data_IF_123925194134
#
_entry.id   IF_123925194134
#
_cell.length_a   1.000
_cell.length_b   1.000
_cell.length_c   1.000
_cell.angle_alpha   90.00
_cell.angle_beta   90.00
_cell.angle_gamma   90.00
#
_symmetry.space_group_name_H-M   'P 1'
#
loop_
_entity.id
_entity.type
_entity.pdbx_description
1 polymer ?
#
# COMPACT_ATOMS: atom_id res chain seq x y z
N UNK A 1 21.96 76.75 19.54
CA UNK A 1 22.31 76.37 17.90
C UNK A 1 22.78 75.61 17.55
N UNK A 2 22.89 74.79 16.74
CA UNK A 2 24.18 74.41 15.37
C UNK A 2 24.33 74.81 14.51
N UNK A 3 25.51 74.94 13.75
CA UNK A 3 26.47 73.63 13.57
C UNK A 3 27.67 74.07 13.63
N UNK A 4 28.83 73.44 13.19
CA UNK A 4 29.36 72.10 12.59
C UNK A 4 30.66 71.67 11.71
N UNK A 5 30.75 70.65 11.86
CA UNK A 5 31.79 70.05 10.53
C UNK A 5 33.08 70.07 11.67
N UNK A 6 34.21 69.46 11.08
CA UNK A 6 34.31 68.00 9.97
C UNK A 6 35.62 67.06 10.66
N UNK A 7 34.99 65.58 10.18
CA UNK A 7 35.85 64.84 10.54
C UNK A 7 37.12 63.90 9.16
N UNK A 8 38.35 63.66 9.85
CA UNK A 8 39.20 62.60 9.18
C UNK A 8 39.30 61.65 9.74
N UNK A 9 39.77 60.50 9.77
CA UNK A 9 39.58 58.92 9.75
C UNK A 9 40.49 58.70 10.75
N UNK A 10 40.38 57.12 11.24
CA UNK A 10 40.82 56.13 10.86
C UNK A 10 39.80 54.93 10.48
N UNK A 11 40.28 53.87 9.43
CA UNK A 11 40.40 52.36 9.32
C UNK A 11 39.23 51.66 10.38
N UNK A 12 38.73 51.13 9.78
CA UNK A 12 38.42 49.25 9.47
C UNK A 12 38.14 48.81 10.91
N UNK A 13 36.42 48.66 10.99
CA UNK A 13 36.31 47.46 11.95
C UNK A 13 35.20 46.17 11.18
N UNK A 14 35.19 45.56 11.56
CA UNK A 14 34.30 44.84 10.40
C UNK A 14 32.52 44.58 10.33
N UNK A 15 32.11 43.86 9.42
CA UNK A 15 30.71 43.74 9.18
C UNK A 15 30.25 42.60 10.30
N UNK A 16 29.22 43.31 10.51
CA UNK A 16 27.83 42.01 11.60
C UNK A 16 27.50 41.35 10.23
N UNK A 17 27.56 39.87 10.46
CA UNK A 17 26.45 39.28 9.79
C UNK A 17 25.57 38.43 11.10
N UNK A 18 24.53 38.68 10.88
CA UNK A 18 23.88 37.84 12.31
C UNK A 18 23.85 36.08 12.06
N UNK A 19 24.68 35.65 13.34
CA UNK A 19 24.40 34.10 13.58
C UNK A 19 23.49 33.45 12.79
N UNK A 20 23.00 32.71 12.05
CA UNK A 20 21.61 31.95 12.05
C UNK A 20 22.34 30.74 12.24
N UNK A 21 21.84 29.91 13.76
CA UNK A 21 22.39 28.27 13.46
C UNK A 21 22.18 27.51 12.83
N UNK A 22 23.06 27.03 11.10
CA UNK A 22 22.06 26.03 10.60
C UNK A 22 22.33 24.69 11.17
N UNK A 23 21.21 24.47 12.50
CA UNK A 23 21.42 22.84 12.52
C UNK A 23 20.38 22.38 11.36
N UNK A 24 21.07 22.13 9.99
CA UNK A 24 21.39 20.75 9.57
C UNK A 24 20.84 19.38 9.96
N UNK A 25 19.68 19.46 10.83
CA UNK A 25 19.67 17.98 11.07
C UNK A 25 19.47 17.08 9.68
N UNK A 26 20.55 16.22 9.39
CA UNK A 26 20.75 15.13 8.68
C UNK A 26 19.72 14.38 8.82
N UNK A 27 18.62 14.45 7.77
CA UNK A 27 17.85 13.16 7.91
C UNK A 27 17.96 11.95 8.22
N UNK A 28 17.11 11.39 9.24
CA UNK A 28 18.35 9.85 9.95
C UNK A 28 17.88 8.84 8.58
N UNK A 29 19.41 8.30 8.90
CA UNK A 29 19.58 7.05 7.61
C UNK A 29 18.53 6.16 7.29
N UNK A 30 17.51 5.67 7.86
CA UNK A 30 16.34 5.16 7.22
C UNK A 30 15.13 5.90 6.49
N UNK A 31 15.92 7.00 6.24
CA UNK A 31 14.71 7.43 4.72
C UNK A 31 15.62 7.55 3.48
N UNK A 32 16.47 6.97 3.53
CA UNK A 32 17.28 6.90 2.56
C UNK A 32 17.87 5.21 2.09
N UNK A 33 17.19 4.38 2.47
CA UNK A 33 16.71 3.00 1.91
C UNK A 33 16.29 3.09 0.47
N UNK A 34 16.58 2.31 -0.53
CA UNK A 34 15.57 1.99 -1.45
C UNK A 34 14.68 0.61 -1.00
N UNK A 35 13.59 0.74 -2.03
CA UNK A 35 12.64 0.02 -1.80
C UNK A 35 13.23 -1.51 -1.58
N UNK A 36 13.81 -1.80 -2.88
CA UNK A 36 14.40 -3.46 -2.30
C UNK A 36 15.29 -4.09 -1.73
N UNK A 37 15.45 -3.28 -0.90
CA UNK A 37 16.01 -4.57 0.94
C UNK A 37 14.91 -4.35 1.57
N UNK A 38 13.82 -5.15 1.33
CA UNK A 38 12.88 -5.25 2.53
C UNK A 38 12.20 -6.68 2.59
N UNK A 39 12.44 -7.02 4.08
CA UNK A 39 12.31 -8.93 4.24
C UNK A 39 13.31 -9.78 3.92
N UNK A 40 14.14 -10.06 4.21
CA UNK A 40 14.93 -11.21 5.31
C UNK A 40 13.85 -12.36 5.87
N UNK A 41 12.60 -12.48 5.29
CA UNK A 41 11.89 -13.58 6.22
C UNK A 41 12.73 -15.03 6.32
N UNK A 42 13.22 -15.19 7.33
CA UNK A 42 13.40 -17.01 7.63
C UNK A 42 12.25 -17.41 8.45
N UNK A 43 11.54 -18.24 7.57
CA UNK A 43 10.30 -18.90 7.68
C UNK A 43 10.24 -19.28 8.58
N UNK A 44 11.24 -19.83 9.19
CA UNK A 44 11.60 -20.92 10.13
C UNK A 44 11.69 -20.67 11.40
N UNK A 45 11.72 -19.03 12.09
CA UNK A 45 12.06 -18.77 13.20
C UNK A 45 10.80 -17.97 14.16
N UNK A 46 9.80 -17.26 13.09
CA UNK A 46 8.19 -16.35 13.78
C UNK A 46 6.96 -17.39 13.61
N UNK A 47 6.59 -17.36 15.10
CA UNK A 47 5.56 -17.75 15.09
C UNK A 47 4.37 -16.43 14.38
N UNK A 48 3.25 -16.95 13.94
CA UNK A 48 2.27 -16.39 13.33
C UNK A 48 1.84 -15.16 14.16
N UNK A 49 1.71 -15.09 15.36
CA UNK A 49 1.28 -14.01 16.52
C UNK A 49 2.47 -13.04 16.56
N UNK A 50 3.65 -13.47 16.64
CA UNK A 50 4.84 -12.65 16.76
C UNK A 50 5.17 -11.43 15.31
N UNK A 51 4.65 -11.80 14.18
CA UNK A 51 5.02 -11.42 12.67
C UNK A 51 4.30 -10.16 12.60
N UNK A 52 3.13 -9.76 13.90
CA UNK A 52 2.54 -8.59 13.56
C UNK A 52 2.70 -7.46 14.40
N UNK A 53 3.35 -8.01 15.76
CA UNK A 53 3.85 -6.81 16.20
C UNK A 53 5.14 -5.67 15.56
N UNK A 54 6.07 -6.07 15.36
CA UNK A 54 6.86 -5.13 14.51
C UNK A 54 5.92 -4.12 13.38
N UNK A 55 5.12 -4.72 12.95
CA UNK A 55 3.68 -4.07 12.28
C UNK A 55 3.02 -3.18 12.71
N UNK A 56 2.21 -3.47 14.18
CA UNK A 56 2.04 -2.68 15.55
C UNK A 56 3.02 -1.59 15.70
N UNK A 57 4.03 -1.78 15.64
CA UNK A 57 4.72 -0.91 17.00
C UNK A 57 4.84 0.07 15.80
N UNK A 58 5.52 -0.14 14.23
CA UNK A 58 5.49 1.20 13.15
C UNK A 58 4.20 1.60 13.44
N UNK A 59 3.42 1.71 12.97
CA UNK A 59 1.55 1.54 13.31
C UNK A 59 2.08 2.74 14.27
N UNK A 60 1.67 2.26 15.08
CA UNK A 60 1.30 2.92 16.46
C UNK A 60 2.50 4.77 15.86
N UNK A 61 3.64 4.29 15.43
CA UNK A 61 4.60 5.77 15.71
C UNK A 61 4.32 6.46 14.70
N UNK A 62 3.22 6.30 13.91
CA UNK A 62 2.67 6.97 12.43
C UNK A 62 1.40 7.81 13.11
N UNK A 63 0.97 7.71 14.49
CA UNK A 63 0.19 8.49 15.10
C UNK A 63 -0.97 9.18 14.01
N UNK A 64 -1.24 10.34 13.91
CA UNK A 64 -2.18 11.17 13.40
C UNK A 64 -1.60 10.81 11.74
N UNK A 65 -0.65 10.40 11.16
CA UNK A 65 -1.02 10.06 9.98
C UNK A 65 -1.92 8.69 9.42
N UNK A 66 -2.19 8.34 9.91
CA UNK A 66 -3.70 7.14 10.18
C UNK A 66 -4.80 7.70 10.28
N UNK A 67 -5.76 7.59 9.26
CA UNK A 67 -6.81 8.19 8.84
C UNK A 67 -7.66 6.60 9.33
N UNK A 68 -9.23 7.23 9.75
CA UNK A 68 -10.17 6.43 10.23
C UNK A 68 -10.87 5.72 8.74
N UNK A 69 -11.57 4.72 8.66
CA UNK A 69 -12.31 4.15 7.23
C UNK A 69 -13.61 3.80 8.01
N UNK A 70 -14.67 5.25 7.89
CA UNK A 70 -15.71 4.72 8.28
C UNK A 70 -16.53 4.34 7.73
N UNK A 71 -16.91 3.48 6.57
CA UNK A 71 -16.90 3.03 5.25
C UNK A 71 -16.83 0.98 5.15
N UNK A 72 -15.92 0.95 6.01
CA UNK A 72 -15.11 -0.93 5.78
C UNK A 72 -15.81 -0.92 6.97
N UNK A 73 -17.26 -2.03 7.03
CA UNK A 73 -17.87 -2.67 7.84
C UNK A 73 -16.56 -3.94 7.85
N UNK A 74 -16.53 -4.69 9.26
CA UNK A 74 -16.10 -5.68 9.56
C UNK A 74 -16.21 -6.84 10.48
N UNK A 75 -18.10 -6.21 10.44
CA UNK A 75 -18.56 -7.45 11.25
C UNK A 75 -18.46 -7.68 12.77
N UNK A 76 -17.01 -6.63 13.21
CA UNK A 76 -17.32 -6.73 14.78
C UNK A 76 -17.01 -5.70 15.46
N UNK A 77 -18.08 -4.59 16.21
CA UNK A 77 -17.66 -3.32 16.76
C UNK A 77 -16.46 -3.27 17.34
N UNK A 78 -15.84 -4.29 18.08
CA UNK A 78 -14.68 -4.36 18.47
C UNK A 78 -13.28 -4.03 17.63
N UNK A 79 -13.77 -4.49 16.56
CA UNK A 79 -12.70 -4.02 15.56
C UNK A 79 -12.97 -2.89 14.91
N UNK A 80 -11.32 -1.94 14.99
CA UNK A 80 -11.35 -0.83 13.70
C UNK A 80 -10.12 -0.90 12.86
N UNK A 81 -10.52 0.11 11.75
CA UNK A 81 -9.96 -0.06 10.45
C UNK A 81 -9.49 1.75 9.99
N UNK A 82 -8.21 1.41 10.32
CA UNK A 82 -7.31 2.54 10.24
C UNK A 82 -6.36 2.29 8.37
N UNK A 83 -6.24 4.04 8.17
CA UNK A 83 -5.96 3.35 6.78
C UNK A 83 -4.35 4.92 6.36
N UNK A 84 -3.66 4.59 5.69
CA UNK A 84 -2.74 5.45 4.80
C UNK A 84 -2.30 5.40 3.90
N UNK A 85 -1.84 6.25 2.93
CA UNK A 85 -1.36 6.08 1.58
C UNK A 85 -0.21 6.74 1.73
N UNK A 86 1.16 5.59 0.98
CA UNK A 86 2.42 6.34 1.22
C UNK A 86 3.10 5.54 -0.29
N UNK A 87 4.17 6.39 -0.83
CA UNK A 87 4.36 5.69 -2.27
C UNK A 87 3.60 5.54 -3.29
N UNK A 88 2.30 5.97 -3.25
CA UNK A 88 1.10 5.24 -4.12
C UNK A 88 0.53 3.95 -4.15
N UNK A 89 0.98 3.65 -2.60
CA UNK A 89 0.07 2.68 -2.29
C UNK A 89 -0.36 2.83 -0.96
N UNK A 90 -1.81 1.93 -0.73
CA UNK A 90 -2.37 2.28 0.41
C UNK A 90 -2.45 1.46 1.52
N UNK A 91 -2.05 1.57 2.53
CA UNK A 91 -2.19 0.53 3.64
C UNK A 91 -3.57 0.67 4.30
N UNK A 92 -4.08 -0.70 4.68
CA UNK A 92 -5.18 -0.45 5.75
C UNK A 92 -4.80 -1.50 6.97
N UNK A 93 -4.82 -0.82 8.16
CA UNK A 93 -4.52 -1.74 9.26
C UNK A 93 -5.97 -2.22 10.39
N UNK A 94 -6.03 -3.25 10.57
CA UNK A 94 -6.94 -3.33 11.57
C UNK A 94 -7.07 -3.94 12.77
N UNK A 95 -7.23 -3.28 13.77
CA UNK A 95 -6.94 -3.39 15.50
C UNK A 95 -7.95 -3.80 16.46
N UNK A 96 -7.91 -4.92 17.18
CA UNK A 96 -8.91 -5.10 18.20
C UNK A 96 -8.63 -4.26 19.38
N UNK A 97 -10.09 -2.93 19.27
CA UNK A 97 -9.76 -1.99 20.35
C UNK A 97 -9.82 -2.44 21.97
N UNK A 98 -10.25 -3.81 22.15
CA UNK A 98 -10.73 -3.93 23.45
C UNK A 98 -9.22 -4.75 23.96
N UNK A 99 -8.29 -4.94 23.04
CA UNK A 99 -7.16 -5.60 23.89
C UNK A 99 -5.94 -4.71 23.19
N UNK A 100 -6.40 -3.69 22.27
CA UNK A 100 -5.45 -2.53 21.78
C UNK A 100 -4.02 -3.69 21.26
N UNK A 101 -4.54 -4.06 19.63
CA UNK A 101 -3.38 -4.99 19.23
C UNK A 101 -4.00 -5.17 17.76
N UNK A 102 -2.69 -5.29 16.89
CA UNK A 102 -3.45 -4.90 15.47
C UNK A 102 -3.40 -6.65 15.34
N UNK A 103 -4.67 -7.09 14.61
CA UNK A 103 -5.47 -8.36 14.56
C UNK A 103 -5.07 -8.57 12.75
N UNK A 104 -4.58 -7.64 11.79
CA UNK A 104 -4.09 -7.62 10.46
C UNK A 104 -3.89 -6.45 9.84
N UNK A 105 -3.62 -6.75 8.56
CA UNK A 105 -2.96 -5.98 7.66
C UNK A 105 -3.26 -5.74 6.21
N UNK A 106 -3.64 -4.95 4.93
CA UNK A 106 -3.78 -5.22 3.71
C UNK A 106 -2.84 -3.88 2.85
N UNK A 107 -1.95 -4.36 1.99
CA UNK A 107 -1.29 -3.07 1.74
C UNK A 107 -1.88 -3.32 0.63
N UNK A 108 -2.18 -2.65 -0.47
CA UNK A 108 -2.60 -2.47 -1.80
C UNK A 108 -1.18 -2.24 -2.57
N UNK A 109 -0.68 -3.12 -3.12
CA UNK A 109 0.74 -2.42 -3.87
C UNK A 109 1.01 -2.00 -4.86
N UNK A 110 1.85 -1.26 -5.31
CA UNK A 110 1.93 -1.13 -6.09
C UNK A 110 2.72 -2.11 -7.55
N UNK A 111 2.45 -2.30 -8.71
CA UNK A 111 3.00 -3.86 -9.74
C UNK A 111 4.10 -3.32 -10.50
N UNK A 112 5.10 -3.12 -9.54
CA UNK A 112 6.63 -2.99 -10.62
C UNK A 112 6.88 -3.64 -11.93
N UNK A 113 6.12 -4.70 -12.00
CA UNK A 113 5.85 -5.61 -13.30
C UNK A 113 5.25 -4.80 -14.16
N UNK A 114 4.23 -4.06 -13.88
CA UNK A 114 3.47 -3.12 -15.06
C UNK A 114 4.00 -2.21 -15.65
N UNK A 115 3.57 -1.35 -16.86
CA UNK A 115 3.60 -0.23 -17.59
C UNK A 115 3.38 0.85 -16.41
N UNK A 116 3.55 1.89 -16.73
CA UNK A 116 3.39 3.44 -16.14
C UNK A 116 1.68 3.77 -16.09
N UNK A 117 1.30 2.96 -17.33
CA UNK A 117 -0.22 3.22 -17.81
C UNK A 117 -1.41 2.44 -16.90
N UNK A 118 -0.47 0.77 -17.03
CA UNK A 118 -0.98 0.06 -16.10
C UNK A 118 -1.52 0.06 -14.57
N UNK A 119 -0.25 0.25 -14.14
CA UNK A 119 -0.03 0.75 -12.65
C UNK A 119 -0.57 2.01 -12.04
N UNK A 120 -1.27 3.17 -12.55
CA UNK A 120 -2.68 4.03 -12.41
C UNK A 120 -3.53 3.28 -11.75
N UNK A 121 -4.28 2.46 -12.55
CA UNK A 121 -5.34 1.70 -12.22
C UNK A 121 -5.21 0.43 -11.24
N UNK A 122 -4.27 0.00 -11.43
CA UNK A 122 -4.01 -1.71 -10.46
C UNK A 122 -3.41 -1.58 -9.54
N UNK A 123 -4.02 -2.43 -8.53
CA UNK A 123 -3.06 -2.70 -6.92
C UNK A 123 -3.02 -3.81 -7.29
N UNK A 124 -2.04 -4.20 -5.95
CA UNK A 124 -1.89 -6.02 -5.60
C UNK A 124 -2.23 -5.84 -3.86
N UNK A 125 -3.86 -6.42 -4.00
CA UNK A 125 -3.48 -6.51 -2.32
C UNK A 125 -2.59 -7.75 -1.43
N UNK A 126 -2.25 -7.56 -0.57
CA UNK A 126 -1.00 -8.34 0.57
C UNK A 126 -1.38 -8.38 1.64
N UNK A 127 -2.23 -9.49 1.93
CA UNK A 127 -2.81 -9.49 3.32
C UNK A 127 -2.52 -10.73 4.27
N UNK A 128 -2.33 -9.81 5.79
CA UNK A 128 -1.93 -10.77 6.78
C UNK A 128 -2.61 -10.61 7.71
N UNK A 129 -3.20 -11.74 8.29
CA UNK A 129 -4.08 -11.75 9.80
C UNK A 129 -3.56 -12.72 10.62
N UNK A 130 -4.07 -12.33 12.18
CA UNK A 130 -3.56 -13.33 12.80
C UNK A 130 -4.61 -14.38 13.13
N UNK A 131 -4.15 -15.78 13.24
CA UNK A 131 -4.66 -16.82 12.85
C UNK A 131 -6.08 -16.97 13.92
N UNK A 132 -6.34 -16.04 14.60
CA UNK A 132 -7.50 -16.63 15.79
C UNK A 132 -8.30 -15.29 15.06
N UNK A 133 -8.26 -14.19 14.06
CA UNK A 133 -8.86 -13.88 13.08
C UNK A 133 -8.46 -14.19 11.83
N UNK A 134 -8.54 -15.34 11.63
CA UNK A 134 -8.30 -15.88 10.22
C UNK A 134 -9.84 -16.50 9.76
N UNK A 135 -10.92 -16.43 9.01
CA UNK A 135 -11.52 -16.93 8.74
C UNK A 135 -13.19 -16.18 8.98
N UNK A 136 -12.97 -14.90 9.10
CA UNK A 136 -13.70 -14.08 9.88
C UNK A 136 -13.97 -12.62 8.88
N UNK A 137 -14.15 -12.60 7.14
CA UNK A 137 -14.73 -12.77 6.60
C UNK A 137 -13.10 -10.79 6.31
N UNK A 138 -12.27 -10.70 7.31
CA UNK A 138 -11.71 -9.54 7.19
C UNK A 138 -11.22 -9.01 5.84
N UNK A 139 -10.33 -10.17 5.34
CA UNK A 139 -9.59 -10.05 3.94
C UNK A 139 -10.94 -9.42 2.81
N UNK A 140 -12.36 -10.22 2.73
CA UNK A 140 -13.34 -10.20 2.14
C UNK A 140 -14.02 -8.14 2.10
N UNK A 141 -14.13 -7.88 3.13
CA UNK A 141 -14.34 -6.61 3.43
C UNK A 141 -13.65 -5.52 3.28
N UNK A 142 -12.13 -5.93 3.59
CA UNK A 142 -11.19 -4.83 2.52
C UNK A 142 -10.98 -4.77 1.22
N UNK A 143 -11.30 -6.13 0.58
CA UNK A 143 -11.31 -5.74 -0.82
C UNK A 143 -12.49 -5.74 -1.42
N UNK A 144 -13.72 -5.97 -0.96
CA UNK A 144 -14.23 -5.07 -1.40
C UNK A 144 -15.20 -4.17 -1.34
N UNK A 145 -14.55 -3.28 -0.25
CA UNK A 145 -14.67 -1.86 0.27
C UNK A 145 -13.32 -1.54 -1.34
N UNK A 146 -12.28 -2.00 -1.28
CA UNK A 146 -11.48 -1.43 -2.86
C UNK A 146 -12.18 -1.33 -3.77
N UNK A 147 -12.70 -2.50 -3.87
CA UNK A 147 -13.65 -2.48 -5.54
C UNK A 147 -14.67 -1.77 -5.61
N UNK A 148 -15.23 -1.15 -4.06
CA UNK A 148 -16.22 -0.48 -4.43
C UNK A 148 -15.73 1.14 -4.47
N UNK A 149 -14.48 1.33 -4.05
CA UNK A 149 -13.80 2.44 -4.12
C UNK A 149 -13.37 2.56 -5.75
N UNK A 150 -13.71 1.67 -6.98
CA UNK A 150 -13.30 1.53 -8.01
C UNK A 150 -11.67 1.17 -8.44
N UNK A 151 -10.69 0.51 -7.06
CA UNK A 151 -9.86 0.10 -7.54
C UNK A 151 -9.68 -0.84 -8.12
N UNK A 152 -9.12 -1.47 -8.93
CA UNK A 152 -9.18 -2.71 -9.97
C UNK A 152 -7.80 -3.70 -9.26
N UNK A 153 -8.10 -4.69 -8.52
CA UNK A 153 -7.28 -5.13 -7.88
C UNK A 153 -6.11 -6.62 -9.13
N UNK A 154 -5.22 -6.60 -8.99
CA UNK A 154 -4.65 -8.00 -9.48
C UNK A 154 -3.67 -8.89 -8.35
N UNK A 155 -4.27 -10.02 -8.74
CA UNK A 155 -3.66 -11.48 -7.94
C UNK A 155 -1.92 -10.86 -8.07
N UNK A 156 -1.08 -12.07 -6.34
CA UNK A 156 0.13 -11.94 -6.97
C UNK A 156 0.16 -13.32 -7.80
N UNK A 157 1.92 -13.68 -8.04
CA UNK A 157 1.81 -14.82 -8.98
C UNK A 157 1.98 -15.99 -8.25
N UNK A 158 1.76 -15.92 -6.93
CA UNK A 158 1.48 -17.53 -6.52
C UNK A 158 0.16 -17.03 -5.32
N UNK A 159 -0.45 -17.45 -5.20
CA UNK A 159 -1.86 -17.43 -4.10
C UNK A 159 -1.59 -18.37 -3.28
N UNK A 160 -2.33 -18.35 -2.18
CA UNK A 160 -2.64 -19.60 -1.50
C UNK A 160 -3.76 -20.04 -1.92
N UNK A 161 -4.11 -21.38 -1.24
CA UNK A 161 -5.92 -21.83 -1.70
C UNK A 161 -6.73 -20.58 -0.97
N UNK A 162 -6.74 -20.23 -0.09
CA UNK A 162 -7.35 -19.23 0.65
C UNK A 162 -7.57 -18.07 0.21
N UNK A 163 -6.64 -17.57 -0.25
CA UNK A 163 -6.63 -16.32 -1.43
C UNK A 163 -7.31 -17.01 -2.00
N UNK A 164 -7.14 -17.72 -3.24
CA UNK A 164 -7.80 -18.16 -4.33
C UNK A 164 -9.58 -18.75 -4.20
N UNK A 165 -9.75 -19.00 -3.10
CA UNK A 165 -11.29 -18.81 -3.00
C UNK A 165 -11.50 -18.31 -2.46
N UNK A 166 -11.06 -16.50 -1.69
CA UNK A 166 -11.45 -15.57 -1.69
C UNK A 166 -11.55 -14.02 -3.13
N UNK A 167 -10.69 -14.39 -3.80
CA UNK A 167 -10.95 -14.32 -5.34
C UNK A 167 -11.72 -14.55 -6.50
N UNK A 168 -12.00 -15.95 -6.21
CA UNK A 168 -13.22 -16.28 -6.81
C UNK A 168 -14.66 -16.60 -5.92
N UNK A 169 -14.64 -15.99 -4.94
CA UNK A 169 -15.72 -15.30 -4.36
C UNK A 169 -16.41 -14.00 -4.68
N UNK A 170 -15.25 -13.09 -5.15
CA UNK A 170 -15.25 -12.05 -5.27
C UNK A 170 -15.43 -11.52 -6.77
N UNK A 171 -15.22 -12.38 -7.55
CA UNK A 171 -15.64 -12.32 -9.39
C UNK A 171 -16.83 -12.99 -9.23
N UNK A 172 -17.96 -13.62 -8.64
CA UNK A 172 -19.17 -13.61 -8.59
C UNK A 172 -20.46 -12.28 -8.85
N UNK A 173 -19.34 -10.99 -8.06
CA UNK A 173 -19.76 -9.50 -7.39
C UNK A 173 -19.63 -8.66 -8.65
N UNK A 174 -18.09 -8.79 -8.79
CA UNK A 174 -17.13 -7.99 -9.47
C UNK A 174 -16.80 -8.34 -10.79
N UNK A 175 -16.91 -7.62 -12.25
CA UNK A 175 -16.15 -7.93 -13.10
C UNK A 175 -14.91 -8.66 -13.02
N UNK A 176 -14.77 -9.65 -13.50
CA UNK A 176 -13.09 -10.32 -13.38
C UNK A 176 -12.45 -11.02 -14.67
N UNK A 177 -11.47 -11.63 -15.01
CA UNK A 177 -10.43 -12.66 -15.78
C UNK A 177 -9.09 -12.35 -15.45
N UNK A 178 -8.46 -13.35 -16.37
CA UNK A 178 -7.43 -13.71 -16.45
C UNK A 178 -6.58 -12.85 -17.14
N UNK A 179 -5.20 -13.27 -16.91
CA UNK A 179 -4.10 -11.98 -18.00
C UNK A 179 -2.93 -12.71 -17.97
N UNK A 180 -2.31 -13.09 -18.58
CA UNK A 180 -0.41 -13.40 -19.35
C UNK A 180 0.11 -12.05 -18.90
N UNK A 181 1.10 -11.77 -17.91
CA UNK A 181 1.94 -10.60 -17.59
C UNK A 181 3.35 -11.08 -17.73
N UNK A 182 3.66 -10.68 -18.92
CA UNK A 182 4.74 -10.60 -19.83
C UNK A 182 5.16 -9.03 -20.25
N UNK A 183 6.75 -8.83 -19.81
CA UNK A 183 7.42 -7.68 -20.34
C UNK A 183 6.80 -6.36 -20.17
N UNK A 184 6.24 -6.30 -18.91
CA UNK A 184 5.40 -5.08 -18.77
C UNK A 184 4.46 -5.08 -19.57
N UNK A 185 3.50 -5.68 -20.08
CA UNK A 185 1.83 -5.93 -20.95
C UNK A 185 1.29 -7.07 -20.03
N UNK A 186 -0.37 -6.66 -20.66
CA UNK A 186 -1.03 -7.54 -20.01
C UNK A 186 -1.81 -8.01 -21.35
N UNK A 187 -1.53 -9.56 -21.65
CA UNK A 187 -2.51 -10.27 -22.46
C UNK A 187 -3.95 -11.15 -22.16
N UNK A 188 -5.10 -10.41 -22.62
CA UNK A 188 -6.24 -11.09 -22.05
C UNK A 188 -6.35 -12.64 -22.38
N UNK A 189 -6.76 -13.01 -21.43
CA UNK A 189 -6.56 -14.78 -21.30
C UNK A 189 -8.00 -15.38 -21.28
N UNK A 190 -9.48 -14.71 -20.82
CA UNK A 190 -10.80 -14.66 -20.93
C UNK A 190 -11.17 -14.55 -19.45
N UNK A 191 -12.73 -14.82 -19.02
CA UNK A 191 -13.23 -15.38 -17.96
C UNK A 191 -13.15 -16.52 -17.10
N UNK A 192 -12.71 -17.34 -18.24
CA UNK A 192 -12.31 -18.74 -17.56
C UNK A 192 -10.97 -19.53 -18.58
N UNK A 193 -9.66 -20.11 -17.85
CA UNK A 193 -8.74 -20.82 -18.43
C UNK A 193 -8.38 -22.32 -17.87
N UNK A 194 -8.07 -23.20 -18.41
CA UNK A 194 -7.42 -24.43 -18.15
C UNK A 194 -6.46 -24.31 -16.94
N UNK A 195 -6.48 -25.37 -15.99
CA UNK A 195 -5.70 -25.40 -14.85
C UNK A 195 -4.11 -25.59 -15.09
N UNK A 196 -3.66 -25.69 -16.23
CA UNK A 196 -2.28 -25.96 -16.83
C UNK A 196 -2.10 -24.55 -16.87
N UNK A 197 -2.90 -23.24 -17.42
CA UNK A 197 -2.59 -21.62 -17.32
C UNK A 197 -2.85 -21.01 -16.38
N UNK A 198 -3.51 -21.65 -15.48
CA UNK A 198 -3.81 -20.80 -13.69
C UNK A 198 -2.61 -21.31 -13.56
N UNK A 199 -1.62 -22.25 -13.20
CA UNK A 199 -0.70 -22.37 -12.62
C UNK A 199 0.91 -21.62 -13.06
N UNK A 200 0.79 -21.09 -14.73
CA UNK A 200 1.92 -20.49 -15.21
C UNK A 200 2.23 -19.19 -14.06
N UNK A 201 3.58 -18.88 -13.97
CA UNK A 201 4.03 -17.89 -12.98
C UNK A 201 3.48 -15.94 -13.32
N UNK A 202 3.16 -15.99 -14.91
CA UNK A 202 2.96 -15.09 -15.56
C UNK A 202 1.14 -14.67 -15.53
N UNK A 203 0.36 -15.68 -15.29
CA UNK A 203 -0.87 -15.78 -14.81
C UNK A 203 -1.40 -15.26 -13.88
N UNK A 204 -2.20 -14.01 -14.13
CA UNK A 204 -3.34 -13.12 -12.92
C UNK A 204 -4.22 -13.12 -12.98
N UNK A 205 -4.77 -13.34 -11.92
CA UNK A 205 -6.45 -13.14 -12.17
C UNK A 205 -6.69 -11.38 -11.89
N UNK A 206 -7.65 -10.95 -12.54
CA UNK A 206 -8.03 -9.28 -11.95
C UNK A 206 -9.56 -9.08 -11.95
N UNK A 207 -9.81 -8.06 -10.96
CA UNK A 207 -11.18 -7.92 -10.34
C UNK A 207 -11.22 -6.34 -10.38
N UNK A 208 -12.43 -5.89 -11.86
CA UNK A 208 -12.67 -4.57 -11.54
C UNK A 208 -12.94 -4.40 -10.57
N UNK A 209 -12.90 -2.41 -10.23
CA UNK A 209 -13.64 -1.77 -9.34
C UNK A 209 -14.88 -1.01 -9.48
N UNK A 210 -15.55 -0.76 -8.95
CA UNK A 210 -16.60 -0.14 -9.31
C UNK A 210 -16.67 1.17 -10.67
N UNK A 211 -17.46 0.94 -11.29
CA UNK A 211 -17.54 2.08 -12.09
C UNK A 211 -16.47 1.44 -13.43
N UNK A 212 -16.10 0.50 -13.14
CA UNK A 212 -14.97 -0.34 -14.49
C UNK A 212 -16.12 -1.17 -15.23
N UNK A 213 -15.59 -1.17 -16.80
CA UNK A 213 -16.13 -2.24 -17.87
C UNK A 213 -14.83 -3.17 -18.13
N UNK A 214 -15.11 -3.79 -18.62
CA UNK A 214 -13.48 -5.16 -19.05
C UNK A 214 -13.56 -3.96 -20.29
N UNK A 215 -14.14 -3.48 -21.28
CA UNK A 215 -13.48 -2.41 -22.49
C UNK A 215 -13.06 -1.33 -21.88
N UNK A 216 -13.49 -0.86 -21.01
CA UNK A 216 -12.72 0.97 -20.32
C UNK A 216 -11.35 0.24 -20.08
N UNK A 217 -11.37 -1.05 -18.95
CA UNK A 217 -9.86 -1.05 -18.65
C UNK A 217 -8.84 -2.15 -19.52
N UNK A 218 -9.55 -2.90 -20.68
CA UNK A 218 -8.40 -2.96 -21.60
C UNK A 218 -7.85 -1.89 -22.33
N UNK A 219 -8.72 -0.33 -22.61
CA UNK A 219 -8.28 0.45 -23.34
C UNK A 219 -6.98 1.24 -22.72
N UNK A 220 -7.43 1.73 -21.22
CA UNK A 220 -7.00 2.57 -19.84
C UNK A 220 -5.51 1.50 -19.89
N UNK A 221 -5.59 0.55 -19.63
CA UNK A 221 -4.16 -0.40 -19.14
C UNK A 221 -3.65 -1.55 -20.30
N UNK A 222 -4.43 -0.77 -21.60
CA UNK A 222 -3.44 -0.88 -22.76
C UNK A 222 -3.47 -3.20 -23.00
N UNK A 223 -4.14 -3.57 -22.50
CA UNK A 223 -4.60 -5.08 -22.74
C UNK A 223 -5.11 -5.54 -23.81
N UNK A 224 -3.92 -6.47 -24.28
CA UNK A 224 -3.95 -6.78 -25.94
C UNK A 224 -5.14 -7.89 -26.15
#
# INVERSE_FOLDING_TARGET
>A
MTPGLALAPPLLSPFLLPLLPRFLALPPRWLLRPAELRIDVDPRRAKPADTLLPVHERMRALGDRLQDMPHLVLGDPGLRARCREADGELYVYIEDTRRDRLVGYTVFNRLIELDRRADRHIRAPHSQYDPAFQRRGLASAVYGWALAQGICLMSGARQSPGAHALWQCLSRQHEAGFVDLRARRLRYLGKEIEARTLTELHTRMFLLGDGWTLERFRREVRME
#
